data_IF_108653176946
#
_entry.id   IF_108653176946
#
_cell.length_a   1.000
_cell.length_b   1.000
_cell.length_c   1.000
_cell.angle_alpha   90.00
_cell.angle_beta   90.00
_cell.angle_gamma   90.00
#
_symmetry.space_group_name_H-M   'P 1'
#
loop_
_entity.id
_entity.type
_entity.pdbx_description
1 polymer ?
#
# COMPACT_ATOMS: atom_id res chain seq x y z
N UNK A 1 41.01 -32.02 -10.51
CA UNK A 1 39.65 -32.17 -10.98
C UNK A 1 38.84 -31.77 -10.15
N UNK A 2 38.44 -30.43 -10.69
CA UNK A 2 36.95 -29.77 -9.83
C UNK A 2 35.59 -30.14 -10.53
N UNK A 3 35.17 -30.83 -9.22
CA UNK A 3 33.72 -31.25 -9.47
C UNK A 3 32.28 -30.37 -10.04
N UNK A 4 32.22 -30.07 -10.79
CA UNK A 4 31.45 -29.48 -11.31
C UNK A 4 30.34 -29.44 -10.23
N UNK A 5 29.39 -28.32 -9.46
CA UNK A 5 28.55 -28.48 -9.11
C UNK A 5 27.21 -28.22 -9.96
N UNK A 6 25.88 -29.05 -9.49
CA UNK A 6 24.84 -29.09 -10.56
C UNK A 6 24.34 -27.42 -10.34
N UNK A 7 24.03 -26.70 -11.54
CA UNK A 7 23.66 -25.70 -12.08
C UNK A 7 21.77 -25.81 -12.06
N UNK A 8 21.01 -25.63 -10.67
CA UNK A 8 20.10 -25.84 -10.33
C UNK A 8 19.25 -24.69 -11.77
N UNK A 9 18.77 -25.76 -12.54
CA UNK A 9 18.18 -25.36 -13.79
C UNK A 9 16.55 -25.16 -13.23
N UNK A 10 16.02 -23.96 -12.81
CA UNK A 10 14.68 -24.05 -12.74
C UNK A 10 13.88 -23.54 -14.05
N UNK A 11 13.13 -24.68 -14.57
CA UNK A 11 12.48 -24.29 -16.10
C UNK A 11 11.84 -23.20 -16.02
N UNK A 12 11.99 -22.34 -17.22
CA UNK A 12 11.58 -21.30 -17.74
C UNK A 12 10.32 -21.32 -17.88
N UNK A 13 9.89 -22.34 -18.27
CA UNK A 13 8.19 -22.58 -18.22
C UNK A 13 7.41 -22.46 -17.31
N UNK A 14 7.99 -23.64 -16.51
CA UNK A 14 7.30 -23.11 -14.79
C UNK A 14 7.30 -21.71 -13.78
N UNK A 15 8.34 -20.73 -14.40
CA UNK A 15 8.14 -19.32 -13.92
C UNK A 15 7.85 -18.92 -14.67
N UNK A 16 7.49 -18.71 -15.96
CA UNK A 16 6.47 -17.98 -17.02
C UNK A 16 5.06 -17.95 -16.31
N UNK A 17 4.21 -19.36 -16.67
CA UNK A 17 3.08 -19.86 -15.93
C UNK A 17 2.91 -19.48 -14.42
N UNK A 18 3.89 -19.28 -13.37
CA UNK A 18 3.28 -18.51 -12.02
C UNK A 18 3.12 -17.37 -12.36
N UNK A 19 4.22 -16.54 -12.70
CA UNK A 19 4.11 -15.13 -12.73
C UNK A 19 2.73 -14.41 -13.50
N UNK A 20 2.18 -15.59 -14.49
CA UNK A 20 0.69 -14.91 -15.03
C UNK A 20 -0.30 -15.56 -14.21
N UNK A 21 0.01 -16.42 -13.42
CA UNK A 21 -1.54 -16.65 -12.77
C UNK A 21 -1.28 -15.88 -11.25
N UNK A 22 -0.41 -14.80 -10.63
CA UNK A 22 -0.27 -14.07 -9.15
C UNK A 22 -0.86 -12.55 -9.72
N UNK A 23 -1.80 -12.14 -10.31
CA UNK A 23 -2.79 -11.42 -10.38
C UNK A 23 -4.32 -11.95 -10.41
N UNK A 24 -4.13 -13.02 -10.86
CA UNK A 24 -5.55 -13.90 -10.28
C UNK A 24 -5.56 -14.33 -9.15
N UNK A 25 -4.61 -15.14 -8.81
CA UNK A 25 -4.61 -15.77 -6.78
C UNK A 25 -4.60 -14.34 -5.85
N UNK A 26 -3.87 -12.51 -6.25
CA UNK A 26 -4.03 -11.99 -5.61
C UNK A 26 -5.64 -11.38 -5.83
N UNK A 27 -6.63 -11.55 -6.80
CA UNK A 27 -7.86 -11.18 -7.01
C UNK A 27 -8.62 -12.34 -6.41
N UNK A 28 -8.50 -13.35 -6.43
CA UNK A 28 -9.28 -14.22 -5.75
C UNK A 28 -8.81 -14.25 -4.10
N UNK A 29 -7.79 -14.57 -3.32
CA UNK A 29 -7.83 -13.83 -2.28
C UNK A 29 -8.08 -12.40 -1.50
N UNK A 30 -7.77 -11.34 -2.27
CA UNK A 30 -8.87 -10.43 -2.00
C UNK A 30 -10.04 -10.36 -1.64
N UNK A 31 -10.92 -11.18 -2.86
CA UNK A 31 -11.77 -11.17 -2.37
C UNK A 31 -12.80 -12.37 -1.52
N UNK A 32 -12.12 -13.03 -1.50
CA UNK A 32 -12.21 -13.91 -0.07
C UNK A 32 -12.00 -13.61 1.10
N UNK A 33 -10.71 -12.81 1.19
CA UNK A 33 -10.51 -11.69 2.12
C UNK A 33 -11.48 -10.70 2.42
N UNK A 34 -12.41 -10.21 1.59
CA UNK A 34 -13.84 -9.21 1.76
C UNK A 34 -14.62 -10.00 2.03
N UNK A 35 -15.27 -10.88 1.30
CA UNK A 35 -16.17 -11.64 1.97
C UNK A 35 -16.11 -12.65 3.18
N UNK A 36 -15.17 -12.54 3.62
CA UNK A 36 -14.73 -13.18 4.60
C UNK A 36 -14.91 -12.06 6.06
N UNK A 37 -14.71 -11.02 5.71
CA UNK A 37 -14.88 -9.57 6.81
C UNK A 37 -15.72 -8.93 6.20
N UNK A 38 -16.85 -9.53 5.49
CA UNK A 38 -17.97 -8.76 5.29
C UNK A 38 -18.81 -9.96 6.09
N UNK A 39 -18.93 -11.28 6.52
CA UNK A 39 -19.76 -12.36 6.88
C UNK A 39 -20.38 -13.24 5.93
N UNK A 40 -19.65 -13.23 4.72
CA UNK A 40 -20.33 -13.95 3.70
C UNK A 40 -19.53 -15.31 3.61
N UNK A 41 -18.74 -15.53 4.03
CA UNK A 41 -18.00 -16.88 4.74
C UNK A 41 -17.28 -16.66 6.13
N UNK A 42 -17.17 -17.87 6.79
CA UNK A 42 -16.40 -17.72 7.83
C UNK A 42 -15.50 -16.67 8.13
N UNK A 43 -15.53 -15.91 9.38
CA UNK A 43 -14.78 -14.93 9.41
C UNK A 43 -13.21 -15.08 9.37
N UNK A 44 -13.21 -16.57 10.52
CA UNK A 44 -11.77 -16.97 10.84
C UNK A 44 -10.88 -16.73 8.88
N UNK A 45 -11.75 -17.23 7.90
CA UNK A 45 -11.12 -17.19 7.02
C UNK A 45 -10.51 -15.49 5.98
N UNK A 46 -10.87 -14.53 7.51
CA UNK A 46 -9.81 -13.40 7.21
C UNK A 46 -8.37 -13.42 7.35
N UNK A 47 -7.98 -14.28 8.68
CA UNK A 47 -7.23 -14.38 9.19
C UNK A 47 -5.81 -15.29 8.42
N UNK A 48 -6.54 -15.76 7.77
CA UNK A 48 -5.35 -16.45 6.26
C UNK A 48 -5.77 -15.51 4.91
N UNK A 49 -6.63 -15.04 4.69
CA UNK A 49 -6.50 -14.47 2.71
C UNK A 49 -6.02 -12.69 3.02
N UNK A 50 -6.59 -12.15 3.97
CA UNK A 50 -6.13 -10.80 4.31
C UNK A 50 -4.40 -10.39 4.29
N UNK A 51 -3.41 -11.38 5.15
CA UNK A 51 -2.18 -11.00 5.23
C UNK A 51 -1.42 -11.64 3.98
N UNK A 52 -2.17 -13.23 3.12
CA UNK A 52 -2.16 -13.79 2.28
C UNK A 52 -1.98 -13.08 0.89
N UNK A 53 -2.96 -12.19 0.82
CA UNK A 53 -3.26 -11.26 -0.03
C UNK A 53 -1.95 -10.37 -0.49
N UNK A 54 -1.63 -9.61 0.57
CA UNK A 54 -0.58 -8.63 0.80
C UNK A 54 1.12 -9.26 0.67
N UNK A 55 1.02 -11.05 0.92
CA UNK A 55 2.01 -11.65 0.61
C UNK A 55 2.17 -11.98 -1.02
N UNK A 56 0.75 -12.12 -1.55
CA UNK A 56 0.65 -12.33 -3.29
C UNK A 56 1.69 -11.37 -3.77
N UNK A 57 1.08 -9.92 -3.12
CA UNK A 57 1.24 -8.82 -4.01
C UNK A 57 3.19 -8.29 -3.63
N UNK A 58 3.44 -8.98 -2.51
CA UNK A 58 4.77 -8.65 -2.61
C UNK A 58 5.49 -9.76 -3.39
N UNK A 59 5.15 -10.89 -3.44
CA UNK A 59 5.94 -12.13 -4.31
C UNK A 59 5.90 -11.60 -5.85
N UNK A 60 4.57 -11.09 -6.35
CA UNK A 60 4.59 -10.35 -7.58
C UNK A 60 5.21 -9.18 -7.64
N UNK A 61 5.63 -8.72 -6.46
CA UNK A 61 6.31 -7.24 -6.61
C UNK A 61 8.57 -7.72 -6.68
N UNK A 62 8.33 -8.63 -6.11
CA UNK A 62 9.82 -8.97 -5.92
C UNK A 62 10.76 -8.99 -7.04
N UNK A 63 10.44 -9.78 -8.40
CA UNK A 63 11.07 -9.64 -9.42
C UNK A 63 11.30 -8.16 -9.67
N UNK A 64 10.56 -7.06 -9.53
CA UNK A 64 10.73 -6.30 -10.16
C UNK A 64 11.82 -5.58 -9.68
N UNK A 65 12.48 -4.35 -10.35
CA UNK A 65 14.00 -4.04 -10.48
C UNK A 65 13.28 -2.27 -10.68
N UNK A 66 14.20 -1.26 -10.41
CA UNK A 66 14.44 0.01 -10.39
C UNK A 66 15.87 0.11 -10.65
N UNK A 67 15.92 1.61 -11.24
CA UNK A 67 17.07 1.88 -12.61
C UNK A 67 18.07 2.43 -11.07
N UNK A 68 16.95 2.55 -9.78
CA UNK A 68 18.02 3.16 -8.68
C UNK A 68 17.44 2.13 -7.20
N UNK A 69 18.46 1.12 -6.84
CA UNK A 69 18.57 0.05 -6.41
C UNK A 69 17.98 0.42 -4.89
N UNK A 70 18.50 1.81 -4.30
CA UNK A 70 17.69 2.42 -3.25
C UNK A 70 15.58 2.65 -3.04
N UNK A 71 15.67 3.03 -4.43
CA UNK A 71 14.14 3.37 -4.62
C UNK A 71 13.46 1.75 -4.39
N UNK A 72 14.01 0.84 -5.43
CA UNK A 72 13.34 -0.39 -4.79
C UNK A 72 13.10 -1.02 -3.46
N UNK A 73 14.67 -1.11 -2.76
CA UNK A 73 14.37 -1.73 -0.84
C UNK A 73 13.46 -0.92 -0.85
N UNK A 74 13.14 0.62 -0.68
CA UNK A 74 12.77 1.16 0.10
C UNK A 74 10.72 0.64 -0.22
N UNK A 75 10.58 0.55 -1.52
CA UNK A 75 8.65 -0.01 -1.83
C UNK A 75 9.00 -1.06 -1.40
N UNK A 76 9.65 -1.95 -1.47
CA UNK A 76 9.50 -3.47 -0.71
C UNK A 76 9.66 -3.33 0.96
N UNK A 77 10.61 -2.39 1.65
CA UNK A 77 10.27 -2.55 2.67
C UNK A 77 8.62 -1.81 3.54
N UNK A 78 8.28 -0.99 2.84
CA UNK A 78 6.84 -0.35 2.71
C UNK A 78 5.59 -1.88 2.76
N UNK A 79 5.79 -2.40 1.53
CA UNK A 79 5.19 -3.64 1.26
C UNK A 79 5.28 -4.39 2.79
N UNK A 80 6.81 -4.32 2.93
CA UNK A 80 6.64 -5.46 4.60
C UNK A 80 5.90 -4.78 5.67
N UNK A 81 6.13 -3.49 6.02
CA UNK A 81 5.72 -3.03 7.33
C UNK A 81 3.89 -2.78 6.83
N UNK A 82 3.66 -2.90 5.57
CA UNK A 82 2.17 -2.97 5.23
C UNK A 82 1.46 -4.08 5.55
N UNK A 83 2.27 -5.57 5.39
CA UNK A 83 2.18 -6.56 5.89
C UNK A 83 1.91 -6.76 7.01
N UNK A 84 2.91 -6.33 7.96
CA UNK A 84 2.58 -6.67 9.70
C UNK A 84 1.17 -5.56 10.03
N UNK A 85 1.37 -4.19 9.52
CA UNK A 85 0.00 -3.40 9.71
C UNK A 85 -1.14 -4.12 9.43
N UNK A 86 -1.22 -5.23 7.98
CA UNK A 86 -2.84 -6.25 8.09
C UNK A 86 -2.80 -7.03 9.13
N UNK A 87 -1.19 -7.78 9.73
CA UNK A 87 -1.62 -9.02 10.39
C UNK A 87 -2.04 -7.83 12.13
N UNK A 88 -2.05 -6.89 12.13
CA UNK A 88 -2.09 -6.39 13.13
C UNK A 88 -3.84 -6.08 13.64
N UNK A 89 -4.14 -5.85 12.18
CA UNK A 89 -5.37 -5.13 11.73
C UNK A 89 -6.68 -6.17 11.59
N UNK A 90 -5.93 -7.66 12.09
CA UNK A 90 -6.81 -8.73 12.09
C UNK A 90 -7.44 -8.75 13.48
N UNK A 91 -6.51 -7.76 14.65
CA UNK A 91 -7.57 -7.54 15.95
C UNK A 91 -7.97 -6.06 15.88
N UNK A 92 -8.74 -5.50 15.61
CA UNK A 92 -9.56 -4.37 15.30
C UNK A 92 -9.19 -3.26 16.80
N UNK A 93 -8.92 -4.07 17.85
CA UNK A 93 -9.46 -3.66 19.19
C UNK A 93 -7.89 -3.58 19.96
N UNK A 94 -7.26 -4.44 19.94
CA UNK A 94 -5.31 -4.21 20.45
C UNK A 94 -4.52 -3.94 19.34
N UNK A 95 -4.55 -4.24 18.15
CA UNK A 95 -3.88 -4.13 17.29
C UNK A 95 -4.27 -2.78 16.73
N UNK A 96 -5.18 -1.93 16.27
CA UNK A 96 -5.34 -0.95 15.94
C UNK A 96 -4.00 0.20 15.81
N UNK A 97 -3.47 0.72 16.99
CA UNK A 97 -2.16 1.57 17.40
C UNK A 97 -0.72 1.04 16.78
N UNK A 98 -0.54 -0.74 16.72
CA UNK A 98 0.22 -1.00 16.44
C UNK A 98 0.18 -1.31 14.44
N UNK A 99 -1.11 -1.22 14.45
CA UNK A 99 -0.92 -1.26 13.27
C UNK A 99 -1.20 -0.07 12.33
N UNK A 100 -1.40 1.31 13.04
CA UNK A 100 -1.10 2.39 12.39
C UNK A 100 0.29 2.80 12.43
N UNK A 101 1.20 2.43 13.50
CA UNK A 101 2.26 2.46 13.36
C UNK A 101 2.89 2.01 12.24
N UNK A 102 2.90 0.43 11.98
CA UNK A 102 3.52 -0.40 11.28
C UNK A 102 3.04 0.32 9.37
N UNK A 103 1.78 0.92 8.99
CA UNK A 103 1.70 1.51 8.35
C UNK A 103 2.23 3.17 8.15
N UNK A 104 1.87 3.77 9.15
CA UNK A 104 2.85 5.16 8.98
C UNK A 104 4.50 4.66 8.87
N UNK A 105 4.68 3.69 9.19
CA UNK A 105 6.64 3.47 8.70
C UNK A 105 6.32 2.72 7.41
N UNK A 106 5.04 2.00 6.93
CA UNK A 106 5.46 1.70 5.54
C UNK A 106 5.36 2.85 4.13
N UNK A 107 4.34 4.01 5.08
CA UNK A 107 4.52 5.46 4.29
C UNK A 107 5.69 6.10 4.26
N UNK A 108 6.37 6.32 5.83
CA UNK A 108 7.80 6.62 5.37
C UNK A 108 8.71 6.42 4.42
N UNK A 109 8.37 4.76 4.39
CA UNK A 109 9.57 4.34 3.15
C UNK A 109 8.99 4.36 2.28
N UNK A 110 7.53 4.96 1.81
CA UNK A 110 7.16 5.34 0.14
C UNK A 110 7.78 6.58 -0.47
N UNK A 111 7.49 7.43 0.93
CA UNK A 111 7.94 8.78 0.89
C UNK A 111 9.31 8.79 0.46
N UNK A 112 10.33 7.83 1.03
CA UNK A 112 11.70 8.26 0.83
C UNK A 112 11.99 7.43 -0.46
N UNK A 113 11.18 6.26 -1.12
CA UNK A 113 11.48 5.71 -1.86
C UNK A 113 11.37 6.53 -3.60
N UNK A 114 9.88 7.56 -3.35
CA UNK A 114 9.25 8.51 -4.52
C UNK A 114 10.70 9.66 -4.12
N UNK A 115 11.52 10.32 -3.18
CA UNK A 115 12.07 11.79 -2.77
C UNK A 115 13.46 11.10 -3.33
N UNK A 116 13.46 9.77 -3.59
CA UNK A 116 14.66 9.55 -4.62
C UNK A 116 14.65 9.33 -6.08
N UNK A 117 13.54 9.41 -6.62
CA UNK A 117 13.25 10.17 -7.98
C UNK A 117 12.99 11.63 -8.21
N UNK A 118 12.61 12.14 -7.21
CA UNK A 118 12.35 13.50 -7.12
C UNK A 118 12.48 14.28 -5.92
N UNK A 119 12.84 15.36 -5.58
CA UNK A 119 13.22 16.04 -4.41
C UNK A 119 11.78 16.23 -3.42
N UNK A 120 12.27 16.50 -2.42
CA UNK A 120 10.74 16.29 -1.97
C UNK A 120 9.82 17.69 -1.75
N UNK A 121 8.92 18.10 -1.85
CA UNK A 121 8.09 19.49 -2.52
C UNK A 121 8.38 19.97 -3.65
N UNK A 122 9.14 19.35 -4.78
CA UNK A 122 9.76 20.11 -6.13
C UNK A 122 8.55 20.81 -6.75
N UNK A 123 7.25 20.66 -6.13
CA UNK A 123 6.46 21.21 -6.51
C UNK A 123 5.16 21.05 -5.41
N UNK A 124 4.46 22.24 -5.14
CA UNK A 124 3.83 22.44 -3.74
C UNK A 124 2.54 21.94 -4.03
N UNK A 125 1.85 22.17 -4.95
CA UNK A 125 0.25 22.43 -5.72
C UNK A 125 -0.25 20.86 -4.81
N UNK A 126 0.22 19.60 -5.34
CA UNK A 126 -0.01 18.81 -4.97
C UNK A 126 -0.36 18.34 -3.37
N UNK A 127 0.88 19.22 -2.29
CA UNK A 127 1.21 19.48 -0.71
C UNK A 127 -0.01 20.14 -0.35
N UNK A 128 -0.38 21.25 -1.52
CA UNK A 128 -1.22 22.13 -0.82
C UNK A 128 -2.81 20.97 -0.84
N UNK A 129 -3.25 20.57 -2.02
CA UNK A 129 -4.12 19.62 -2.07
C UNK A 129 -4.40 18.46 -1.42
N UNK A 130 -3.19 17.96 -1.05
CA UNK A 130 -3.41 16.30 0.06
C UNK A 130 -3.47 17.02 1.41
N UNK A 131 -3.10 18.18 1.42
CA UNK A 131 -3.07 18.83 2.74
C UNK A 131 -5.05 19.26 3.01
N UNK A 132 -5.32 20.26 2.33
CA UNK A 132 -6.81 20.05 2.50
C UNK A 132 -7.53 19.21 2.37
N UNK A 133 -7.24 18.35 1.73
CA UNK A 133 -7.66 17.00 2.01
C UNK A 133 -7.77 16.19 3.69
N UNK A 134 -6.64 16.08 3.91
CA UNK A 134 -6.48 15.73 4.90
C UNK A 134 -6.97 16.06 6.30
N UNK A 135 -6.62 17.59 6.22
CA UNK A 135 -7.39 18.50 7.26
C UNK A 135 -8.82 18.65 7.04
N UNK A 136 -9.46 18.37 5.72
CA UNK A 136 -10.82 18.40 5.88
C UNK A 136 -11.37 16.91 6.25
N UNK A 137 -10.88 15.50 6.02
CA UNK A 137 -11.52 14.11 6.64
C UNK A 137 -10.87 14.06 7.80
N UNK A 138 -9.51 15.17 8.90
CA UNK A 138 -9.13 14.90 10.51
C UNK A 138 -10.15 15.64 10.86
N UNK A 139 -10.68 17.36 10.17
CA UNK A 139 -11.64 18.26 11.07
C UNK A 139 -13.18 17.21 10.78
N UNK A 140 -13.58 16.77 10.06
CA UNK A 140 -14.74 16.22 9.94
C UNK A 140 -14.45 14.53 11.45
N UNK A 141 -13.56 14.45 11.38
CA UNK A 141 -13.55 12.94 12.45
C UNK A 141 -13.22 13.44 13.60
N UNK A 142 -12.19 14.45 14.07
CA UNK A 142 -11.65 14.72 14.74
C UNK A 142 -12.73 14.60 16.29
N UNK A 143 -13.71 14.90 16.01
CA UNK A 143 -14.65 14.78 17.12
C UNK A 143 -14.58 13.23 18.31
N UNK A 144 -14.99 12.12 17.20
CA UNK A 144 -14.85 11.00 16.98
C UNK A 144 -13.51 9.88 17.88
N UNK A 145 -12.18 11.24 17.32
CA UNK A 145 -11.06 10.30 17.49
C UNK A 145 -10.65 10.61 19.09
N UNK A 146 -10.09 8.97 19.49
CA UNK A 146 -10.40 9.05 21.23
C UNK A 146 -8.86 10.32 21.73
N UNK A 147 -9.06 10.73 22.72
CA UNK A 147 -7.44 11.56 22.72
C UNK A 147 -6.61 11.10 22.77
N UNK A 148 -6.46 9.55 23.68
CA UNK A 148 -5.15 8.73 23.38
C UNK A 148 -4.56 8.43 22.23
N UNK A 149 -5.61 8.61 21.03
CA UNK A 149 -5.01 8.25 19.75
C UNK A 149 -5.22 9.57 18.40
N UNK A 150 -5.54 10.79 19.33
CA UNK A 150 -5.20 12.17 18.61
C UNK A 150 -3.92 12.78 18.07
N UNK A 151 -2.75 12.50 18.81
CA UNK A 151 -1.21 12.54 18.24
C UNK A 151 -1.32 11.62 17.26
N UNK A 152 -1.09 10.32 17.98
CA UNK A 152 -0.51 9.12 16.77
C UNK A 152 -1.51 9.49 15.58
N UNK A 153 -3.33 9.42 15.61
CA UNK A 153 -3.79 10.05 14.20
C UNK A 153 -3.26 10.54 13.33
N UNK A 154 -2.84 12.40 14.08
CA UNK A 154 -2.53 13.11 13.66
C UNK A 154 -1.11 13.07 12.60
N UNK A 155 -0.58 11.88 13.42
CA UNK A 155 1.12 12.14 12.75
C UNK A 155 1.17 10.96 11.64
N UNK A 156 0.09 10.12 11.48
CA UNK A 156 0.22 9.14 10.55
C UNK A 156 -1.02 10.14 9.07
N UNK A 157 -1.99 10.53 9.51
CA UNK A 157 -2.88 11.57 8.47
C UNK A 157 -1.20 12.40 7.96
N UNK A 158 -0.41 13.16 8.57
CA UNK A 158 0.71 14.20 8.12
C UNK A 158 1.52 12.99 7.18
N UNK A 159 2.05 11.90 7.93
CA UNK A 159 2.81 10.96 6.41
C UNK A 159 1.96 10.50 5.31
N UNK A 160 0.86 9.97 5.45
CA UNK A 160 0.16 9.26 3.99
C UNK A 160 0.15 10.49 3.53
N UNK A 161 -0.48 11.91 4.10
CA UNK A 161 -0.70 13.30 2.88
C UNK A 161 0.22 13.65 2.19
N UNK A 162 1.32 13.11 3.03
CA UNK A 162 3.00 13.54 2.49
C UNK A 162 3.50 12.19 1.36
N UNK A 163 3.20 11.22 1.46
CA UNK A 163 3.84 10.18 0.44
C UNK A 163 2.71 10.23 -0.59
N UNK A 164 1.51 10.47 -0.49
CA UNK A 164 0.66 10.65 -1.74
C UNK A 164 0.68 11.72 -3.27
N UNK A 165 0.93 13.30 -1.66
CA UNK A 165 1.72 14.32 -2.77
C UNK A 165 3.10 14.08 -3.49
N UNK A 166 4.03 13.68 -2.75
CA UNK A 166 5.28 13.61 -3.34
C UNK A 166 5.09 12.10 -4.56
N UNK A 167 4.13 11.08 -4.45
CA UNK A 167 4.08 10.55 -5.63
C UNK A 167 2.94 11.19 -6.69
N UNK A 168 2.86 11.95 -6.21
CA UNK A 168 1.81 12.95 -7.37
C UNK A 168 2.75 13.83 -8.02
N UNK A 169 3.69 14.76 -7.11
CA UNK A 169 4.88 15.33 -7.89
C UNK A 169 5.95 14.86 -9.03
N UNK A 170 6.10 13.10 -8.08
CA UNK A 170 6.79 12.36 -9.48
C UNK A 170 6.16 11.89 -10.33
N UNK A 171 4.82 12.29 -10.86
CA UNK A 171 4.54 12.17 -11.70
C UNK A 171 4.34 13.51 -12.66
N UNK A 172 3.85 14.18 -11.88
CA UNK A 172 4.07 15.77 -12.37
C UNK A 172 5.07 16.01 -13.47
N UNK A 173 6.34 16.18 -12.90
CA UNK A 173 7.96 15.78 -12.58
C UNK A 173 8.25 14.85 -14.44
N UNK A 174 7.30 14.01 -14.22
CA UNK A 174 7.77 13.23 -15.19
C UNK A 174 6.72 12.56 -16.85
N UNK A 175 5.91 13.65 -16.52
CA UNK A 175 5.18 13.76 -17.79
C UNK A 175 5.89 13.88 -18.95
N UNK A 176 5.07 13.70 -20.00
CA UNK A 176 5.63 13.56 -21.42
C UNK A 176 6.68 12.71 -21.70
N UNK A 177 7.25 11.82 -20.34
CA UNK A 177 8.75 11.53 -20.10
C UNK A 177 8.72 9.82 -20.49
N UNK A 178 9.51 8.86 -20.10
CA UNK A 178 9.69 7.46 -20.35
C UNK A 178 9.33 6.81 -19.34
N UNK A 179 9.18 7.91 -17.91
CA UNK A 179 9.06 6.96 -17.40
C UNK A 179 7.20 7.44 -16.29
N UNK A 180 6.61 8.52 -17.32
CA UNK A 180 5.16 8.74 -17.08
C UNK A 180 4.17 7.69 -16.37
N UNK A 181 4.33 6.86 -17.23
CA UNK A 181 3.21 5.73 -16.68
C UNK A 181 3.27 5.03 -15.48
N UNK A 182 4.57 4.46 -14.66
CA UNK A 182 5.65 4.17 -13.90
C UNK A 182 4.94 5.37 -12.49
N UNK A 183 5.14 6.32 -12.92
CA UNK A 183 4.92 7.41 -12.05
C UNK A 183 3.43 8.22 -11.57
N UNK A 184 2.94 7.52 -13.00
CA UNK A 184 1.63 7.83 -12.73
C UNK A 184 0.70 6.68 -11.48
N UNK A 185 1.44 5.57 -11.65
CA UNK A 185 1.04 4.49 -11.22
C UNK A 185 1.05 4.39 -9.81
N UNK A 186 2.80 5.15 -9.42
CA UNK A 186 2.74 5.21 -7.81
C UNK A 186 2.16 6.84 -7.57
N UNK A 187 1.65 7.61 -8.19
CA UNK A 187 0.62 8.83 -7.69
C UNK A 187 -0.86 8.22 -7.44
N UNK A 188 -1.54 7.17 -9.03
CA UNK A 188 -2.42 6.69 -7.89
C UNK A 188 -2.72 5.74 -6.75
N UNK A 189 -1.88 5.17 -7.49
CA UNK A 189 -1.62 3.99 -5.87
C UNK A 189 -1.85 4.92 -4.73
N UNK A 190 -0.67 5.83 -4.41
CA UNK A 190 -0.83 6.91 -3.40
C UNK A 190 -2.31 7.90 -2.86
N UNK A 191 -2.58 8.19 -3.97
CA UNK A 191 -4.67 8.79 -3.90
C UNK A 191 -5.66 7.48 -3.44
N UNK A 192 -5.63 6.28 -4.15
CA UNK A 192 -6.03 4.96 -3.62
C UNK A 192 -5.93 4.83 -1.98
N UNK A 193 -4.58 5.15 -1.35
CA UNK A 193 -4.36 4.73 0.16
C UNK A 193 -5.03 5.56 1.10
N UNK A 194 -4.73 7.04 0.34
CA UNK A 194 -5.07 8.20 0.99
C UNK A 194 -7.14 7.55 1.20
N UNK A 195 -7.35 7.26 0.16
CA UNK A 195 -8.97 6.57 0.08
C UNK A 195 -9.35 5.77 0.95
N UNK A 196 -8.65 4.62 1.19
CA UNK A 196 -8.62 3.69 1.82
C UNK A 196 -8.35 4.05 3.09
N UNK A 197 -7.68 4.78 3.56
CA UNK A 197 -7.90 5.05 4.60
C UNK A 197 -8.61 6.14 5.19
N UNK A 198 -9.12 7.00 4.97
CA UNK A 198 -9.86 8.28 5.32
C UNK A 198 -11.50 7.53 5.44
N UNK A 199 -11.64 6.10 4.20
CA UNK A 199 -13.16 5.01 4.65
C UNK A 199 -12.95 4.21 5.75
N UNK A 200 -11.35 3.92 5.72
CA UNK A 200 -11.00 3.06 7.46
C UNK A 200 -11.41 3.95 8.86
N UNK A 201 -10.65 5.42 8.29
CA UNK A 201 -10.97 6.37 9.38
C UNK A 201 -12.84 6.50 9.54
N UNK A 202 -13.09 6.70 9.12
CA UNK A 202 -14.53 7.04 8.89
C UNK A 202 -15.16 6.15 9.44
N UNK A 203 -15.17 4.41 8.88
CA UNK A 203 -15.74 3.85 9.50
C UNK A 203 -15.28 3.36 10.94
N UNK A 204 -14.26 3.63 11.41
CA UNK A 204 -13.85 3.46 12.95
C UNK A 204 -14.15 4.97 13.74
N UNK A 205 -14.11 6.11 12.82
CA UNK A 205 -14.34 7.26 14.46
C UNK A 205 -15.86 7.99 13.94
N UNK A 206 -16.32 7.76 12.91
CA UNK A 206 -17.40 8.79 12.73
C UNK A 206 -18.95 7.76 12.55
N UNK A 207 -19.20 6.97 11.57
CA UNK A 207 -20.20 6.34 11.41
C UNK A 207 -19.35 4.77 10.36
N UNK A 208 -20.10 3.31 11.46
CA UNK A 208 -20.28 2.45 10.52
C UNK A 208 -21.03 2.35 8.88
N UNK A 209 -19.90 1.94 8.02
CA UNK A 209 -19.87 2.14 6.47
C UNK A 209 -21.21 0.95 5.98
N UNK A 210 -21.62 1.17 4.68
CA UNK A 210 -22.29 -0.14 3.96
C UNK A 210 -21.05 -0.70 3.26
N UNK A 211 -21.15 -2.06 3.52
CA UNK A 211 -19.62 -2.85 2.80
C UNK A 211 -18.16 -2.51 2.99
N UNK A 212 -18.28 -1.82 4.09
CA UNK A 212 -17.12 -1.06 4.72
C UNK A 212 -15.69 -1.97 4.59
N UNK A 213 -15.78 -3.48 4.32
CA UNK A 213 -14.54 -4.04 3.93
C UNK A 213 -14.57 -3.81 2.56
N UNK A 214 -15.23 -3.74 1.67
CA UNK A 214 -15.09 -3.82 0.46
C UNK A 214 -14.44 -2.47 -0.38
N UNK A 215 -15.09 -1.59 0.69
CA UNK A 215 -14.95 0.41 0.47
C UNK A 215 -13.47 0.37 0.75
N UNK A 216 -13.05 -0.41 1.83
CA UNK A 216 -11.36 -0.15 2.36
C UNK A 216 -10.74 -0.81 1.91
N UNK A 217 -10.83 -2.35 1.54
CA UNK A 217 -9.84 -3.02 1.03
C UNK A 217 -9.90 -3.45 -0.74
N UNK A 218 -10.33 -2.90 -1.46
CA UNK A 218 -10.49 -3.19 -2.36
C UNK A 218 -9.55 -2.09 -2.89
N UNK A 219 -9.50 -0.71 -2.67
CA UNK A 219 -8.55 0.69 -2.55
C UNK A 219 -7.19 0.65 -2.42
N UNK A 220 -7.19 0.15 -1.09
CA UNK A 220 -5.70 -0.69 -0.48
C UNK A 220 -4.91 -1.57 -1.31
N UNK A 221 -5.51 -2.73 -1.66
CA UNK A 221 -4.35 -3.73 -2.36
C UNK A 221 -4.45 -3.03 -4.05
N UNK A 222 -5.22 -2.18 -4.51
CA UNK A 222 -4.86 -1.52 -5.66
C UNK A 222 -3.88 -0.76 -5.39
N UNK A 223 -3.84 0.36 -4.08
CA UNK A 223 -2.82 1.27 -3.89
C UNK A 223 -1.62 0.36 -4.31
N UNK A 224 -1.33 -0.67 -3.57
CA UNK A 224 -0.09 -1.59 -2.89
C UNK A 224 0.59 -2.70 -4.20
N UNK A 225 -0.39 -2.53 -5.41
CA UNK A 225 -0.77 -3.53 -6.57
C UNK A 225 0.14 -2.16 -6.84
N UNK A 226 -0.22 -1.10 -7.60
CA UNK A 226 0.38 0.21 -8.48
C UNK A 226 1.84 1.13 -8.52
N UNK A 227 1.83 0.93 -6.70
CA UNK A 227 2.81 1.44 -5.85
C UNK A 227 4.07 0.48 -6.14
N UNK A 228 3.99 -0.62 -6.03
CA UNK A 228 4.69 -1.94 -6.57
C UNK A 228 4.63 -1.78 -8.02
N UNK A 229 3.85 -1.55 -8.88
CA UNK A 229 4.26 -1.70 -10.18
C UNK A 229 4.58 -0.81 -10.50
N UNK A 230 4.86 0.15 -9.73
CA UNK A 230 5.93 1.91 -10.44
C UNK A 230 7.18 1.10 -10.42
N UNK A 231 7.46 0.04 -10.28
CA UNK A 231 9.04 -0.31 -10.45
C UNK A 231 8.89 -1.14 -11.99
N UNK A 232 10.22 -1.18 -12.43
CA UNK A 232 10.13 -1.88 -13.74
C UNK A 232 10.10 -3.44 -13.09
N UNK A 233 9.45 -4.20 -14.53
CA UNK A 233 9.51 -5.57 -14.64
C UNK A 233 10.55 -6.13 -15.54
N UNK A 234 11.58 -6.77 -14.71
CA UNK A 234 12.99 -7.37 -15.30
C UNK A 234 12.18 -8.04 -16.26
#
# INVERSE_FOLDING_TARGET
>A
MPLGAPASTRDPAVTTRFASLLPWLIALSATLSIAAASALIPAVAAFVFKPLTTVLVIIWAWPRADDEPARQRWIRAGLLMSLVGDVFLLWPQQGFLPGLVSFLLAHLAYIVAFTRSARLGARVLPFVFYGLVGAGVLGWLWTGVPPPLQLPVLAYVACLITMAAQAAVLWQLARDGPNEIRARRAAVGGALFVLSDALLAANRFAMPLPAASLLILAPYWAAQILIAGSMRRR
#
